data_IF_691960462380
#
_entry.id   IF_691960462380
#
_cell.length_a   1.000
_cell.length_b   1.000
_cell.length_c   1.000
_cell.angle_alpha   90.00
_cell.angle_beta   90.00
_cell.angle_gamma   90.00
#
_symmetry.space_group_name_H-M   'P 1'
#
loop_
_entity.id
_entity.type
_entity.pdbx_description
1 polymer ?
#
# COMPACT_ATOMS: atom_id res chain seq x y z
N UNK A 1 -8.91 -10.49 7.16
CA UNK A 1 -8.32 -9.50 7.97
C UNK A 1 -10.17 -9.72 8.86
N UNK A 2 -10.77 -9.11 7.89
CA UNK A 2 -12.45 -8.65 8.99
C UNK A 2 -13.03 -10.27 9.78
N UNK A 3 -12.92 -11.38 9.05
CA UNK A 3 -12.99 -12.92 9.73
C UNK A 3 -12.13 -13.35 11.19
N UNK A 4 -10.69 -12.29 10.69
CA UNK A 4 -10.30 -12.67 11.52
C UNK A 4 -10.48 -11.54 13.11
N UNK A 5 -11.71 -10.72 13.22
CA UNK A 5 -12.09 -9.96 14.53
C UNK A 5 -11.37 -8.46 13.57
N UNK A 6 -10.26 -8.17 12.98
CA UNK A 6 -10.12 -6.95 12.95
C UNK A 6 -10.83 -6.44 12.28
N UNK A 7 -10.73 -4.69 12.05
CA UNK A 7 -11.33 -3.74 11.95
C UNK A 7 -12.41 -3.01 12.93
N UNK A 8 -12.82 -3.97 13.98
CA UNK A 8 -13.31 -3.76 15.14
C UNK A 8 -13.09 -2.78 16.17
N UNK A 9 -11.90 -2.95 16.33
CA UNK A 9 -11.46 -2.03 17.78
C UNK A 9 -10.84 -0.81 17.23
N UNK A 10 -10.45 -0.46 15.97
CA UNK A 10 -10.16 0.44 15.18
C UNK A 10 -9.97 -0.12 13.77
N UNK A 11 -10.13 1.10 12.71
CA UNK A 11 -10.09 0.37 11.28
C UNK A 11 -8.90 -0.53 11.00
N UNK A 12 -8.98 -1.32 9.84
CA UNK A 12 -7.70 -1.79 8.63
C UNK A 12 -7.85 -0.72 8.08
N UNK A 13 -5.95 -0.07 8.25
CA UNK A 13 -5.76 0.80 7.52
C UNK A 13 -5.01 0.09 5.99
N UNK A 14 -5.42 0.63 4.85
CA UNK A 14 -4.76 -0.45 3.88
C UNK A 14 -3.98 1.08 2.98
N UNK A 15 -2.94 1.02 2.84
CA UNK A 15 -2.14 1.79 2.30
C UNK A 15 -2.08 1.40 0.14
N UNK A 16 -2.09 2.52 0.12
CA UNK A 16 -1.64 1.97 -1.92
C UNK A 16 -0.89 3.37 -1.97
N UNK A 17 -0.08 3.44 -2.63
CA UNK A 17 1.23 4.11 -3.34
C UNK A 17 0.10 5.39 -4.37
N UNK A 18 -0.84 4.70 -5.39
CA UNK A 18 -1.06 5.51 -6.30
C UNK A 18 -2.57 6.27 -5.74
N UNK A 19 -2.93 7.10 -5.68
CA UNK A 19 -4.65 7.67 -5.74
C UNK A 19 -5.76 6.79 -6.30
N UNK A 20 -5.66 7.09 -7.25
CA UNK A 20 -6.49 5.95 -8.54
C UNK A 20 -6.37 4.29 -7.90
N UNK A 21 -5.54 4.09 -7.58
CA UNK A 21 -5.49 2.42 -6.79
C UNK A 21 -6.23 2.20 -5.61
N UNK A 22 -5.82 3.08 -4.83
CA UNK A 22 -7.11 3.32 -3.45
C UNK A 22 -8.23 3.84 -3.47
N UNK A 23 -8.83 4.81 -4.47
CA UNK A 23 -10.07 4.58 -4.50
C UNK A 23 -10.42 3.22 -5.36
N UNK A 24 -9.76 2.41 -6.39
CA UNK A 24 -10.72 2.05 -7.32
C UNK A 24 -10.74 0.25 -6.23
N UNK A 25 -9.26 0.06 -5.12
CA UNK A 25 -9.67 -1.02 -4.32
C UNK A 25 -11.00 -0.86 -3.44
N UNK A 26 -10.90 0.79 -2.71
CA UNK A 26 -11.88 0.73 -2.21
C UNK A 26 -13.30 0.53 -2.37
N UNK A 27 -13.46 0.91 -3.94
CA UNK A 27 -14.94 0.31 -4.53
C UNK A 27 -15.05 -0.90 -4.74
N UNK A 28 -14.15 -1.45 -5.02
CA UNK A 28 -14.29 -3.02 -5.63
C UNK A 28 -14.54 -3.67 -4.07
N UNK A 29 -13.56 -3.33 -3.11
CA UNK A 29 -13.96 -3.90 -1.92
C UNK A 29 -15.18 -3.52 -1.06
N UNK A 30 -15.42 -2.43 -1.83
CA UNK A 30 -17.33 -2.06 -1.23
C UNK A 30 -18.22 -3.29 -2.08
N UNK A 31 -18.25 -3.38 -3.32
CA UNK A 31 -18.96 -3.62 -4.11
C UNK A 31 -18.81 -5.55 -3.70
N UNK A 32 -17.97 -6.13 -3.05
CA UNK A 32 -17.63 -7.62 -3.14
C UNK A 32 -18.21 -7.60 -1.54
N UNK A 33 -18.10 -6.53 -0.33
CA UNK A 33 -19.24 -6.63 0.88
C UNK A 33 -20.58 -6.30 0.66
N UNK A 34 -20.52 -6.68 -0.75
CA UNK A 34 -22.10 -5.91 -1.11
C UNK A 34 -22.35 -4.57 0.01
N UNK A 35 -21.61 -3.56 0.28
CA UNK A 35 -22.15 -2.25 0.90
C UNK A 35 -21.65 -1.05 0.12
N UNK A 36 -22.30 -0.02 0.57
CA UNK A 36 -21.98 1.34 0.14
C UNK A 36 -20.55 1.98 0.41
N UNK A 37 -20.46 2.13 -0.53
CA UNK A 37 -19.07 3.17 -0.54
C UNK A 37 -19.08 4.13 0.45
N UNK A 38 -18.23 4.45 1.30
CA UNK A 38 -18.26 5.73 2.47
C UNK A 38 -19.16 4.54 4.24
N UNK A 39 -19.48 3.29 3.99
CA UNK A 39 -20.12 2.60 4.67
C UNK A 39 -19.32 2.01 5.78
N UNK A 40 -18.85 0.98 5.10
CA UNK A 40 -18.42 -0.16 5.65
C UNK A 40 -17.04 -0.40 5.38
N UNK A 41 -16.90 0.17 3.91
CA UNK A 41 -15.62 0.42 3.49
C UNK A 41 -15.63 2.38 2.88
N UNK A 42 -14.20 2.63 3.33
CA UNK A 42 -14.12 4.08 2.83
C UNK A 42 -12.85 3.85 2.13
N UNK A 43 -12.21 5.24 1.63
CA UNK A 43 -11.33 5.83 1.27
C UNK A 43 -10.52 7.32 1.50
N UNK A 44 -9.55 7.58 1.86
CA UNK A 44 -8.55 8.84 2.14
C UNK A 44 -7.81 9.05 1.40
N UNK A 45 -7.83 10.22 0.06
CA UNK A 45 -6.28 10.54 -0.30
C UNK A 45 -6.58 12.14 -0.27
N UNK A 46 -5.15 12.84 -1.10
CA UNK A 46 -4.87 14.05 -0.87
C UNK A 46 -6.28 14.62 -1.41
N UNK A 47 -7.09 15.65 -1.06
CA UNK A 47 -8.14 16.24 -1.33
C UNK A 47 -9.60 15.69 -1.76
N UNK A 48 -9.88 14.01 -1.23
CA UNK A 48 -10.99 13.34 -0.69
C UNK A 48 -10.53 12.49 0.29
N UNK A 49 -12.14 12.89 1.31
CA UNK A 49 -12.53 11.70 1.47
C UNK A 49 -13.59 11.36 1.90
N UNK A 50 -13.68 9.81 1.88
CA UNK A 50 -15.10 8.95 1.70
C UNK A 50 -15.07 8.08 2.55
N UNK A 51 -14.66 8.41 4.04
CA UNK A 51 -14.56 7.58 4.86
C UNK A 51 -15.76 7.87 5.86
N UNK A 52 -16.83 7.01 6.74
CA UNK A 52 -16.96 7.41 7.99
C UNK A 52 -16.75 6.73 9.31
N UNK A 53 -17.23 7.22 10.54
CA UNK A 53 -16.42 6.41 11.16
C UNK A 53 -16.93 5.48 12.07
N UNK A 54 -17.81 4.64 10.61
CA UNK A 54 -18.77 3.56 11.04
C UNK A 54 -17.90 2.41 10.03
N UNK A 55 -16.57 3.04 9.33
CA UNK A 55 -15.74 2.28 8.29
C UNK A 55 -15.25 1.35 9.15
N UNK A 56 -15.29 -0.10 8.88
CA UNK A 56 -14.18 -1.15 9.17
C UNK A 56 -12.71 -1.26 8.27
N UNK A 57 -12.82 -0.73 7.41
CA UNK A 57 -11.50 -0.57 6.39
C UNK A 57 -11.54 0.58 5.63
N UNK A 58 -10.65 1.43 6.02
CA UNK A 58 -9.90 2.98 5.19
C UNK A 58 -8.98 2.69 3.65
N UNK A 59 -9.54 2.66 3.02
CA UNK A 59 -8.00 2.63 2.35
C UNK A 59 -7.49 4.24 1.79
N UNK A 60 -6.03 4.16 1.89
CA UNK A 60 -5.56 5.17 1.75
C UNK A 60 -4.10 5.88 0.76
N UNK A 61 -3.79 6.46 0.61
CA UNK A 61 -2.62 6.62 0.44
C UNK A 61 -1.38 7.15 1.38
N UNK A 62 -0.28 6.34 0.67
CA UNK A 62 0.60 6.49 2.06
C UNK A 62 1.20 7.75 2.91
N UNK A 63 1.05 8.30 1.88
CA UNK A 63 0.98 10.47 2.11
C UNK A 63 0.12 10.57 3.27
N UNK A 64 -0.83 9.92 2.96
CA UNK A 64 -2.36 10.40 3.81
C UNK A 64 -2.23 9.93 5.83
N UNK A 65 -1.69 8.23 5.30
CA UNK A 65 -1.31 7.46 6.71
C UNK A 65 -0.28 8.44 7.26
N UNK A 66 0.96 9.05 6.50
CA UNK A 66 2.41 9.78 7.25
C UNK A 66 1.82 11.33 7.51
N UNK A 67 0.40 11.76 6.81
CA UNK A 67 -0.01 13.12 7.83
C UNK A 67 -0.93 12.87 9.46
N UNK A 68 -1.39 11.31 9.10
CA UNK A 68 -2.14 11.02 10.28
C UNK A 68 -1.34 10.57 11.23
N UNK A 69 0.02 10.41 11.21
CA UNK A 69 1.00 10.12 11.78
C UNK A 69 1.38 11.69 13.10
N UNK A 70 1.23 12.71 12.02
CA UNK A 70 2.10 13.92 13.00
C UNK A 70 0.53 14.38 14.02
N UNK A 71 -0.37 13.47 13.83
CA UNK A 71 -1.60 14.24 14.63
C UNK A 71 -2.10 12.92 15.46
N UNK A 72 -1.70 12.23 15.26
CA UNK A 72 -2.03 10.85 15.79
C UNK A 72 -0.83 10.11 15.86
N UNK A 73 0.40 9.86 16.88
CA UNK A 73 1.62 9.52 16.93
C UNK A 73 1.34 7.98 17.45
N UNK A 74 0.36 7.46 17.77
CA UNK A 74 0.23 6.22 17.83
C UNK A 74 -0.52 5.13 17.25
N UNK A 75 -0.96 6.14 15.83
CA UNK A 75 -2.11 5.59 15.39
C UNK A 75 -3.18 4.69 16.15
N UNK A 76 -4.03 5.32 17.45
CA UNK A 76 -4.43 4.62 17.98
C UNK A 76 -6.06 4.45 17.15
N UNK A 77 -6.39 4.96 15.82
CA UNK A 77 -7.52 4.86 15.10
C UNK A 77 -7.23 3.68 14.53
N UNK A 78 -6.47 2.99 14.44
CA UNK A 78 -5.75 1.57 13.81
C UNK A 78 -5.81 0.30 14.58
N UNK A 79 -6.47 -0.78 14.13
CA UNK A 79 -6.14 -1.94 14.75
C UNK A 79 -5.10 -2.91 13.94
N UNK A 80 -5.26 -2.66 12.65
CA UNK A 80 -4.38 -2.86 11.40
C UNK A 80 -3.49 -1.94 10.87
N UNK A 81 -2.84 -2.32 10.00
CA UNK A 81 -2.27 -1.39 8.64
C UNK A 81 -1.62 -2.11 7.94
N UNK A 82 -2.13 -2.02 6.69
CA UNK A 82 -1.22 -3.09 5.69
C UNK A 82 -0.65 -1.96 4.47
N UNK A 83 0.29 -2.17 4.67
CA UNK A 83 1.01 -1.17 3.67
C UNK A 83 1.80 -2.10 2.48
N UNK A 84 1.03 -1.98 1.38
CA UNK A 84 1.01 -2.35 0.06
C UNK A 84 1.60 -1.73 -0.77
N UNK A 85 2.12 -2.62 -1.97
CA UNK A 85 3.17 -2.29 -2.77
C UNK A 85 4.45 -1.84 -2.21
N UNK A 86 5.12 -2.61 -1.27
CA UNK A 86 6.05 -1.64 -0.44
C UNK A 86 7.23 -1.89 -1.23
N UNK A 87 7.23 -3.09 -2.41
CA UNK A 87 8.06 -3.09 -3.80
C UNK A 87 8.10 -1.27 -4.64
N UNK A 88 7.42 -0.62 -4.64
CA UNK A 88 7.74 0.67 -5.19
C UNK A 88 8.61 1.77 -4.51
N UNK A 89 9.26 1.20 -3.25
CA UNK A 89 10.31 1.97 -2.65
C UNK A 89 9.64 3.38 -2.65
N UNK A 90 9.16 4.15 -2.15
CA UNK A 90 8.74 5.22 -2.26
C UNK A 90 9.22 5.99 -0.28
N UNK A 91 10.06 7.23 -0.63
CA UNK A 91 10.49 7.50 0.53
C UNK A 91 9.19 7.68 1.88
N UNK A 92 8.10 7.74 1.42
CA UNK A 92 6.73 7.90 1.99
C UNK A 92 6.95 5.92 2.45
N UNK A 93 6.90 5.03 1.76
CA UNK A 93 6.62 3.74 2.30
C UNK A 93 8.37 3.46 3.33
N UNK A 94 9.37 4.05 3.68
CA UNK A 94 10.51 3.75 3.76
C UNK A 94 9.97 4.61 5.38
N UNK A 95 9.66 5.62 5.48
CA UNK A 95 9.16 6.41 6.43
C UNK A 95 8.22 5.55 6.85
N UNK A 96 7.17 5.36 6.97
CA UNK A 96 6.33 4.31 7.14
C UNK A 96 7.14 2.97 7.62
N UNK A 97 7.60 2.53 7.09
CA UNK A 97 8.29 1.13 7.73
C UNK A 97 9.34 1.62 8.90
N UNK A 98 10.06 2.44 8.80
CA UNK A 98 10.93 2.50 10.34
C UNK A 98 10.25 3.01 11.01
N UNK A 99 8.63 4.61 10.94
CA UNK A 99 8.43 4.22 11.66
C UNK A 99 7.46 3.82 12.64
N UNK A 100 7.27 2.32 12.01
CA UNK A 100 6.18 1.47 12.67
C UNK A 100 7.18 0.55 13.01
N UNK A 101 8.10 0.42 12.78
CA UNK A 101 8.72 -0.36 13.05
C UNK A 101 9.68 -0.16 14.95
N UNK A 102 9.15 1.18 14.77
CA UNK A 102 9.35 1.89 16.52
C UNK A 102 7.99 2.00 17.30
N UNK A 103 6.77 1.89 16.92
CA UNK A 103 5.78 2.08 17.03
C UNK A 103 5.57 0.55 17.82
N UNK A 104 5.64 -0.30 16.72
CA UNK A 104 5.04 -1.82 16.82
C UNK A 104 5.36 -2.40 19.29
N UNK A 105 6.67 -2.28 19.33
CA UNK A 105 6.97 -2.35 20.86
C UNK A 105 6.52 -1.22 21.76
N UNK A 106 5.43 -0.48 21.28
CA UNK A 106 4.43 0.54 22.40
C UNK A 106 2.82 -0.06 21.97
N UNK A 107 2.98 -0.67 20.92
CA UNK A 107 1.77 -0.65 20.41
C UNK A 107 1.32 -2.32 20.40
N UNK A 108 1.47 -3.37 20.62
CA UNK A 108 1.71 -4.72 20.84
C UNK A 108 0.10 -5.15 20.29
N UNK A 109 -0.47 -4.34 20.45
CA UNK A 109 -2.20 -4.66 19.69
C UNK A 109 -2.33 -4.31 18.33
N UNK A 110 -1.37 -3.67 17.67
CA UNK A 110 -1.47 -3.43 16.35
C UNK A 110 -1.03 -3.69 15.46
N UNK A 111 -1.21 -4.51 14.39
CA UNK A 111 -0.68 -5.80 13.52
C UNK A 111 -0.38 -4.97 12.52
N UNK A 112 0.36 -5.35 11.70
CA UNK A 112 1.11 -4.75 10.49
C UNK A 112 1.48 -6.06 9.37
N UNK A 113 0.75 -5.76 8.13
CA UNK A 113 1.03 -6.83 7.01
C UNK A 113 1.29 -6.10 6.05
N UNK A 114 2.35 -6.47 5.28
CA UNK A 114 3.59 -5.66 4.47
C UNK A 114 3.23 -6.52 3.29
N UNK A 115 2.85 -6.04 1.99
CA UNK A 115 2.83 -6.53 0.96
C UNK A 115 3.71 -6.22 -0.03
N UNK A 116 4.21 -7.44 -0.75
CA UNK A 116 4.90 -7.16 -1.95
C UNK A 116 4.94 -8.21 -2.83
N UNK A 117 5.22 -7.98 -4.65
CA UNK A 117 5.09 -8.35 -5.34
C UNK A 117 6.26 -8.95 -6.07
N UNK A 118 7.65 -8.45 -5.31
CA UNK A 118 8.75 -8.38 -5.91
C UNK A 118 9.82 -10.01 -4.78
N UNK A 119 10.65 -10.41 -5.20
CA UNK A 119 11.33 -11.33 -4.82
C UNK A 119 12.28 -11.39 -3.60
N UNK A 120 12.96 -10.09 -3.01
CA UNK A 120 13.14 -9.74 -1.44
C UNK A 120 12.05 -9.17 -0.68
N UNK A 121 11.54 -10.47 0.04
CA UNK A 121 10.37 -10.23 1.19
C UNK A 121 11.28 -9.91 1.85
N UNK A 122 12.69 -10.83 1.91
CA UNK A 122 13.52 -11.15 3.42
C UNK A 122 14.24 -10.00 3.72
N UNK A 123 14.43 -8.63 3.37
CA UNK A 123 14.37 -7.75 3.79
C UNK A 123 13.71 -7.22 4.70
N UNK A 124 12.55 -7.13 4.77
CA UNK A 124 11.14 -7.01 5.33
C UNK A 124 11.24 -7.80 6.61
N UNK A 125 10.96 -8.74 5.95
CA UNK A 125 11.53 -9.76 7.44
C UNK A 125 12.35 -9.56 8.26
N UNK A 126 13.77 -9.23 7.91
CA UNK A 126 14.54 -9.16 8.71
C UNK A 126 14.78 -7.53 9.68
N UNK A 127 13.95 -6.35 8.74
CA UNK A 127 13.75 -5.23 9.19
C UNK A 127 12.75 -5.43 10.34
N UNK A 128 11.80 -6.46 10.41
CA UNK A 128 10.62 -6.29 11.52
C UNK A 128 10.67 -7.53 12.67
N UNK A 129 12.15 -8.30 12.73
CA UNK A 129 12.53 -9.00 13.94
C UNK A 129 12.34 -10.83 12.79
N UNK A 130 12.87 -11.11 11.54
CA UNK A 130 12.37 -11.99 11.34
C UNK A 130 10.93 -12.42 11.41
N UNK A 131 9.97 -11.70 10.72
CA UNK A 131 8.76 -11.70 10.37
C UNK A 131 8.43 -12.72 9.85
N UNK A 132 7.16 -13.91 10.01
CA UNK A 132 6.94 -14.17 8.69
C UNK A 132 6.96 -13.68 7.34
N UNK A 133 7.40 -14.64 6.43
CA UNK A 133 7.02 -14.65 5.03
C UNK A 133 6.00 -15.43 4.44
N UNK A 134 5.15 -15.11 3.84
CA UNK A 134 4.15 -16.01 3.26
C UNK A 134 3.91 -15.40 2.01
N UNK A 135 4.32 -16.61 0.64
CA UNK A 135 4.50 -16.35 -0.37
C UNK A 135 3.06 -17.68 -0.97
N UNK A 136 2.64 -16.12 -1.98
CA UNK A 136 1.30 -16.85 -2.86
C UNK A 136 1.61 -16.84 -4.27
N UNK A 137 2.00 -17.82 -4.51
CA UNK A 137 2.07 -18.31 -6.43
C UNK A 137 1.27 -17.79 -7.41
N UNK A 138 1.03 -16.67 -7.81
CA UNK A 138 0.82 -16.28 -9.14
C UNK A 138 0.66 -17.34 -10.28
N UNK A 139 -0.56 -17.47 -11.13
CA UNK A 139 -0.12 -18.11 -12.33
C UNK A 139 0.39 -17.23 -13.59
N UNK A 140 1.16 -17.28 -13.73
CA UNK A 140 1.68 -16.53 -14.53
C UNK A 140 1.14 -17.29 -16.09
N UNK A 141 0.92 -16.85 -17.32
CA UNK A 141 0.86 -16.53 -18.85
C UNK A 141 1.65 -16.80 -19.62
N UNK A 142 1.91 -17.63 -20.68
CA UNK A 142 3.14 -17.36 -21.57
C UNK A 142 3.29 -15.56 -22.31
N UNK A 143 4.42 -15.52 -22.20
CA UNK A 143 4.23 -13.33 -23.21
C UNK A 143 5.53 -13.82 -23.85
N UNK A 144 5.21 -13.56 -25.52
CA UNK A 144 6.04 -13.10 -26.15
C UNK A 144 6.91 -12.26 -25.95
N UNK A 145 8.20 -12.33 -25.88
CA UNK A 145 9.07 -10.66 -26.09
C UNK A 145 9.77 -10.48 -27.09
N UNK A 146 9.21 -9.38 -28.19
CA UNK A 146 9.91 -8.89 -29.11
C UNK A 146 10.45 -7.76 -29.23
N UNK A 147 11.90 -8.01 -29.66
CA UNK A 147 12.36 -6.52 -29.82
C UNK A 147 12.33 -6.12 -31.01
N UNK A 148 12.79 -4.83 -31.05
CA UNK A 148 12.76 -3.85 -32.27
C UNK A 148 14.42 -4.06 -32.48
N UNK A 149 14.99 -4.09 -33.43
CA UNK A 149 16.37 -4.38 -33.79
C UNK A 149 17.03 -3.03 -33.73
N UNK A 150 18.13 -2.45 -33.02
CA UNK A 150 18.76 -1.17 -33.38
C UNK A 150 18.87 -0.47 -35.09
N UNK A 151 18.43 0.28 -34.87
CA UNK A 151 18.41 0.92 -36.46
C UNK A 151 19.52 2.02 -36.68
N UNK A 152 21.05 2.11 -36.83
CA UNK A 152 21.65 2.95 -36.64
C UNK A 152 21.70 4.24 -37.33
N UNK A 153 21.02 4.77 -37.93
CA UNK A 153 20.39 6.14 -38.25
C UNK A 153 19.20 6.74 -37.75
N UNK A 154 18.51 6.13 -36.07
CA UNK A 154 17.62 7.10 -35.93
C UNK A 154 18.97 8.17 -34.19
N UNK A 155 19.83 8.08 -34.08
CA UNK A 155 20.48 8.54 -33.39
C UNK A 155 21.14 9.98 -33.88
N UNK A 156 21.34 10.12 -35.29
CA UNK A 156 21.65 11.60 -35.44
C UNK A 156 20.82 12.73 -35.76
N UNK A 157 19.88 12.37 -35.39
CA UNK A 157 18.56 13.90 -35.67
C UNK A 157 18.44 14.39 -34.10
N UNK A 158 19.24 13.52 -33.28
CA UNK A 158 18.86 14.08 -31.85
C UNK A 158 19.86 15.11 -31.72
N UNK A 159 20.95 15.23 -32.21
CA UNK A 159 21.94 16.31 -32.02
C UNK A 159 22.21 17.48 -32.66
N UNK A 160 21.53 17.62 -33.84
CA UNK A 160 21.08 18.49 -34.72
C UNK A 160 20.91 19.56 -33.97
N UNK A 161 19.47 19.77 -32.71
CA UNK A 161 19.04 20.92 -32.65
C UNK A 161 19.50 21.73 -31.34
N UNK A 162 20.93 21.98 -31.31
CA UNK A 162 21.63 22.80 -30.48
C UNK A 162 22.99 23.27 -31.23
N UNK A 163 22.92 24.16 -32.03
CA UNK A 163 23.71 24.75 -32.80
C UNK A 163 23.30 26.50 -32.91
#
# INVERSE_FOLDING_TARGET
>A
CLELGRGIKGFIGHTQPRRLAARSVAQRLADELQCQLGQQVGFKIRFGDHSSPQSHIKLMTDGILLAEIQQDRFLNQYDTIIIDEAHERSLNIDFLLGYLKQLLPKRPDLKIIITSATIDPQRFSKHFNDAPVIEVSGRTYPVEVRYRPATENEDKDADQLQA
#
